data_IF_517440935292
#
_entry.id   IF_517440935292
#
_cell.length_a   1.000
_cell.length_b   1.000
_cell.length_c   1.000
_cell.angle_alpha   90.00
_cell.angle_beta   90.00
_cell.angle_gamma   90.00
#
_symmetry.space_group_name_H-M   'P 1'
#
loop_
_entity.id
_entity.type
_entity.pdbx_description
1 polymer ?
#
# COMPACT_ATOMS: atom_id res chain seq x y z
N UNK A 1 74.71 -17.74 -24.96
CA UNK A 1 73.29 -16.98 -24.73
C UNK A 1 72.28 -17.71 -24.28
N UNK A 2 72.07 -17.48 -22.87
CA UNK A 2 70.91 -17.89 -22.00
C UNK A 2 69.79 -17.21 -22.09
N UNK A 3 68.43 -17.78 -22.56
CA UNK A 3 67.42 -17.01 -22.69
C UNK A 3 66.93 -16.98 -20.90
N UNK A 4 66.64 -16.32 -20.21
CA UNK A 4 66.13 -16.19 -18.98
C UNK A 4 64.48 -15.90 -19.15
N UNK A 5 63.65 -16.58 -19.77
CA UNK A 5 62.19 -16.28 -19.71
C UNK A 5 61.33 -16.84 -18.38
N UNK A 6 61.57 -15.79 -17.20
CA UNK A 6 61.10 -16.31 -15.88
C UNK A 6 59.60 -15.33 -15.79
N UNK A 7 58.84 -16.18 -15.44
CA UNK A 7 57.17 -15.76 -15.61
C UNK A 7 57.32 -15.19 -13.82
N UNK A 8 57.12 -14.35 -13.43
CA UNK A 8 56.46 -13.94 -12.08
C UNK A 8 55.44 -13.32 -12.04
N UNK A 9 54.54 -14.06 -11.01
CA UNK A 9 53.18 -13.85 -10.64
C UNK A 9 53.54 -13.26 -9.60
N UNK A 10 52.54 -12.31 -9.09
CA UNK A 10 51.73 -11.90 -7.91
C UNK A 10 50.35 -11.97 -7.74
N UNK A 11 50.19 -12.30 -6.40
CA UNK A 11 48.92 -12.55 -5.45
C UNK A 11 48.18 -11.22 -5.19
N UNK A 12 47.07 -10.69 -6.58
CA UNK A 12 46.09 -9.41 -6.00
C UNK A 12 45.49 -9.61 -4.81
N UNK A 13 45.25 -9.53 -3.73
CA UNK A 13 44.22 -9.30 -3.18
C UNK A 13 42.90 -8.10 -2.83
N UNK A 14 42.19 -8.47 -2.85
CA UNK A 14 40.91 -6.60 -3.64
C UNK A 14 40.07 -7.33 -2.12
N UNK A 15 39.89 -6.66 -1.27
CA UNK A 15 38.95 -6.63 -0.16
C UNK A 15 37.26 -6.11 -0.78
N UNK A 16 36.26 -6.38 -0.54
CA UNK A 16 34.64 -5.50 -0.39
C UNK A 16 35.01 -5.28 0.75
N UNK A 17 34.65 -4.24 1.32
CA UNK A 17 34.32 -3.83 2.35
C UNK A 17 32.78 -3.48 2.45
N UNK A 18 31.91 -3.52 3.37
CA UNK A 18 30.53 -3.64 3.49
C UNK A 18 30.22 -2.00 3.50
N UNK A 19 29.20 -1.67 3.32
CA UNK A 19 28.99 -0.06 3.41
C UNK A 19 27.48 -0.08 3.39
N UNK A 20 27.38 0.51 4.83
CA UNK A 20 26.01 0.58 5.38
C UNK A 20 24.79 0.87 4.87
N UNK A 21 23.70 0.20 4.66
CA UNK A 21 22.22 0.39 4.13
C UNK A 21 21.32 1.41 4.91
N UNK A 22 20.65 2.44 4.72
CA UNK A 22 20.26 2.78 5.31
C UNK A 22 18.72 2.86 5.87
N UNK A 23 18.13 2.97 7.02
CA UNK A 23 16.94 2.71 7.76
C UNK A 23 15.77 1.98 6.35
N UNK A 24 15.31 0.76 6.37
CA UNK A 24 14.03 0.51 5.18
C UNK A 24 12.47 0.76 6.74
N UNK A 25 11.66 1.23 6.02
CA UNK A 25 10.58 0.95 6.93
C UNK A 25 9.75 -0.45 6.38
N UNK A 26 9.25 -1.09 7.83
CA UNK A 26 8.84 -2.55 7.57
C UNK A 26 7.03 -2.96 8.14
N UNK A 27 6.11 -1.83 8.08
CA UNK A 27 5.46 -1.64 8.37
C UNK A 27 4.30 -2.82 7.69
N UNK A 28 4.65 -2.83 6.33
CA UNK A 28 3.78 -4.13 5.81
C UNK A 28 3.72 -3.16 4.61
N UNK A 29 2.30 -3.62 3.44
CA UNK A 29 1.84 -2.71 2.48
C UNK A 29 2.08 -1.38 2.77
N UNK A 30 2.59 -0.66 1.44
CA UNK A 30 2.24 0.59 1.01
C UNK A 30 0.93 1.18 0.48
N UNK A 31 0.28 1.97 0.45
CA UNK A 31 0.82 3.57 1.23
C UNK A 31 0.03 2.66 2.76
N UNK A 32 0.74 3.34 3.41
CA UNK A 32 0.55 3.22 4.93
C UNK A 32 -0.73 3.93 5.15
N UNK A 33 -1.37 3.45 5.90
CA UNK A 33 -2.96 3.94 6.24
C UNK A 33 -3.07 3.49 7.67
N UNK A 34 -3.95 4.76 8.10
CA UNK A 34 -4.47 4.80 9.54
C UNK A 34 -5.94 5.87 9.25
N UNK A 35 -6.63 5.85 10.65
CA UNK A 35 -7.68 6.51 10.73
C UNK A 35 -7.14 7.61 11.85
N UNK A 36 -8.11 8.45 12.07
CA UNK A 36 -8.17 9.70 13.38
C UNK A 36 -9.56 9.61 13.62
N UNK A 37 -10.09 10.51 14.83
CA UNK A 37 -11.39 10.95 15.09
C UNK A 37 -11.32 12.18 14.91
N UNK A 38 -13.28 12.68 14.56
CA UNK A 38 -13.12 13.40 13.96
C UNK A 38 -13.10 14.62 15.58
N UNK A 39 -13.46 14.17 16.60
CA UNK A 39 -13.10 15.17 17.47
C UNK A 39 -12.27 14.06 19.12
N UNK A 40 -11.45 14.16 18.83
CA UNK A 40 -10.41 13.46 19.99
C UNK A 40 -10.09 14.20 21.01
N UNK A 41 -10.49 13.47 22.17
CA UNK A 41 -10.90 14.31 23.29
C UNK A 41 -9.53 14.87 24.04
N UNK A 42 -8.31 14.85 23.57
CA UNK A 42 -7.23 16.19 23.62
C UNK A 42 -6.21 15.51 22.55
N UNK A 43 -5.27 16.37 22.43
CA UNK A 43 -4.00 15.92 21.52
C UNK A 43 -2.92 15.02 21.85
N UNK A 44 -2.09 15.01 21.28
CA UNK A 44 -0.88 13.89 21.67
C UNK A 44 -1.69 11.84 21.41
N UNK A 45 -2.88 11.73 21.02
CA UNK A 45 -3.16 10.50 20.50
C UNK A 45 -2.44 9.71 19.48
N UNK A 46 -2.39 8.31 19.71
CA UNK A 46 -1.58 7.89 18.78
C UNK A 46 -2.25 7.08 17.94
N UNK A 47 -2.03 7.34 16.54
CA UNK A 47 -2.16 7.27 15.28
C UNK A 47 -1.85 5.94 14.75
N UNK A 48 -0.73 6.00 14.41
CA UNK A 48 -0.33 5.05 13.67
C UNK A 48 1.65 5.03 14.30
N UNK A 49 2.31 3.93 14.06
CA UNK A 49 3.86 3.76 14.58
C UNK A 49 4.12 3.27 13.39
N UNK A 50 5.32 4.07 12.58
CA UNK A 50 5.98 3.60 11.67
C UNK A 50 7.38 2.73 12.50
N UNK A 51 8.00 1.79 12.10
CA UNK A 51 8.83 0.40 12.45
C UNK A 51 9.97 0.97 11.16
N UNK A 52 11.05 1.34 11.28
CA UNK A 52 11.92 0.73 10.03
C UNK A 52 12.76 0.45 11.16
N UNK A 53 14.02 -0.60 9.96
CA UNK A 53 15.31 -1.31 10.44
C UNK A 53 16.55 -0.81 9.68
N UNK A 54 17.67 -0.59 10.32
CA UNK A 54 18.52 -0.33 10.31
C UNK A 54 19.36 -1.94 9.43
N UNK A 55 20.35 -2.32 8.82
CA UNK A 55 20.93 -3.48 8.35
C UNK A 55 21.67 -4.07 9.55
N UNK A 56 21.97 -3.34 10.67
CA UNK A 56 22.84 -4.17 11.30
C UNK A 56 22.22 -4.04 12.95
N UNK A 57 20.92 -3.36 12.61
CA UNK A 57 20.21 -3.52 13.97
C UNK A 57 18.46 -4.15 14.63
N UNK A 58 18.85 -5.19 15.43
CA UNK A 58 17.80 -5.99 16.01
C UNK A 58 16.75 -5.33 16.44
N UNK A 59 16.97 -3.47 17.05
CA UNK A 59 16.09 -3.06 17.46
C UNK A 59 15.70 -1.50 17.27
N UNK A 60 15.17 -0.60 17.48
CA UNK A 60 14.41 0.48 17.24
C UNK A 60 15.74 1.87 17.68
N UNK A 61 16.78 1.23 18.81
CA UNK A 61 17.65 2.52 18.89
C UNK A 61 18.19 3.14 17.69
N UNK A 62 18.73 2.41 16.65
CA UNK A 62 19.37 2.59 16.12
C UNK A 62 19.06 3.87 15.22
N UNK A 63 18.19 4.00 15.05
CA UNK A 63 16.62 4.53 13.75
C UNK A 63 16.36 5.78 14.55
N UNK A 64 16.50 7.23 14.09
CA UNK A 64 15.32 8.28 14.00
C UNK A 64 14.34 8.27 13.28
N UNK A 65 13.34 8.62 13.64
CA UNK A 65 12.43 9.12 13.09
C UNK A 65 12.44 10.49 12.73
N UNK A 66 11.45 11.09 11.79
CA UNK A 66 11.94 12.22 11.21
C UNK A 66 10.53 12.73 10.38
N UNK A 67 9.89 14.05 11.29
CA UNK A 67 8.28 14.78 10.17
C UNK A 67 9.33 15.19 9.32
N UNK A 68 9.12 14.80 7.98
CA UNK A 68 9.42 16.03 6.74
C UNK A 68 8.46 17.20 6.67
N UNK A 69 6.77 16.74 6.72
CA UNK A 69 5.66 17.38 6.49
C UNK A 69 4.25 16.45 6.67
N UNK A 70 3.16 17.41 7.23
CA UNK A 70 2.58 17.13 7.31
C UNK A 70 1.37 17.92 6.13
N UNK A 71 0.51 17.28 5.22
CA UNK A 71 -1.17 17.80 4.79
C UNK A 71 -2.06 17.80 5.39
N UNK A 72 -2.87 18.97 6.02
CA UNK A 72 -2.25 20.38 5.72
C UNK A 72 -1.35 20.24 7.05
N UNK A 73 -0.32 21.35 7.16
CA UNK A 73 1.22 21.50 8.09
C UNK A 73 -0.04 21.88 9.55
N UNK A 74 1.39 21.13 10.45
CA UNK A 74 0.88 21.41 11.86
C UNK A 74 -0.88 20.53 12.34
N UNK A 75 -0.86 19.30 11.40
CA UNK A 75 -1.99 18.55 11.97
C UNK A 75 -1.24 17.17 13.38
N UNK A 76 0.12 16.50 12.60
CA UNK A 76 0.02 15.55 13.33
C UNK A 76 1.83 15.63 13.52
N UNK A 77 2.04 15.29 15.01
CA UNK A 77 4.03 15.07 14.85
C UNK A 77 4.39 13.79 15.26
N UNK A 78 5.50 13.32 15.07
CA UNK A 78 6.04 11.88 15.59
C UNK A 78 7.22 12.02 16.57
N UNK A 79 7.28 11.31 17.20
CA UNK A 79 8.18 10.87 18.08
C UNK A 79 9.37 10.20 17.69
N UNK A 80 10.56 10.55 17.87
CA UNK A 80 11.74 10.68 17.00
C UNK A 80 12.19 9.21 17.23
N UNK A 81 12.24 8.72 18.53
CA UNK A 81 12.94 7.95 18.89
C UNK A 81 11.97 6.26 18.84
N UNK A 82 10.65 6.03 18.75
CA UNK A 82 9.82 5.34 18.71
C UNK A 82 8.75 5.50 17.52
N UNK A 83 8.74 6.41 16.62
CA UNK A 83 7.75 6.40 15.55
C UNK A 83 6.52 6.45 15.22
N UNK A 84 6.26 6.94 16.84
CA UNK A 84 4.77 6.93 16.86
C UNK A 84 4.35 8.16 16.67
N UNK A 85 3.38 8.21 15.60
CA UNK A 85 2.62 9.51 14.86
C UNK A 85 1.49 9.86 15.79
N UNK A 86 1.57 11.21 15.91
CA UNK A 86 0.33 11.66 17.53
C UNK A 86 -0.53 12.51 17.04
N UNK A 87 -1.21 12.70 17.13
CA UNK A 87 -2.66 14.19 17.00
C UNK A 87 -2.02 15.13 17.02
N UNK A 88 -2.00 16.59 17.31
CA UNK A 88 -1.70 17.93 17.71
C UNK A 88 -2.96 18.58 17.34
N UNK A 89 -3.98 17.93 17.12
CA UNK A 89 -4.98 19.12 16.99
C UNK A 89 -6.20 17.95 17.80
N UNK A 90 -7.78 18.51 17.80
CA UNK A 90 -8.90 18.04 18.25
C UNK A 90 -9.89 18.30 17.19
N UNK A 91 -9.49 18.36 16.48
CA UNK A 91 -10.98 18.92 15.23
C UNK A 91 -10.49 18.09 14.06
N UNK A 92 -10.67 17.31 13.31
CA UNK A 92 -10.61 17.05 12.22
C UNK A 92 -11.52 16.59 11.41
N UNK A 93 -11.51 17.37 10.23
CA UNK A 93 -12.77 17.24 8.99
C UNK A 93 -13.31 15.78 8.51
N UNK A 94 -14.60 15.57 8.63
CA UNK A 94 -15.25 13.84 8.19
C UNK A 94 -14.73 13.94 6.57
N UNK A 95 -14.28 12.80 6.31
CA UNK A 95 -13.95 12.00 5.06
C UNK A 95 -12.94 12.56 4.19
N UNK A 96 -12.48 13.87 5.46
CA UNK A 96 -10.91 14.28 4.96
C UNK A 96 -9.80 12.89 5.08
N UNK A 97 -8.85 13.05 3.90
CA UNK A 97 -7.47 12.48 4.08
C UNK A 97 -6.39 13.32 4.14
N UNK A 98 -5.46 13.39 5.34
CA UNK A 98 -4.79 14.12 5.90
C UNK A 98 -3.12 13.27 5.45
N UNK A 99 -2.14 13.33 5.21
CA UNK A 99 -1.29 12.96 4.51
C UNK A 99 0.00 13.45 5.74
N UNK A 100 0.91 12.50 6.31
CA UNK A 100 2.04 12.41 7.50
C UNK A 100 3.06 11.97 6.30
N UNK A 101 4.44 12.91 5.98
CA UNK A 101 5.35 12.49 5.75
C UNK A 101 6.59 12.27 6.61
N UNK A 102 7.14 11.24 6.68
CA UNK A 102 8.08 10.55 7.39
C UNK A 102 9.25 9.91 6.88
N UNK A 103 10.53 10.53 7.32
CA UNK A 103 12.21 9.60 6.92
C UNK A 103 12.38 9.13 8.24
N UNK A 104 13.51 7.83 8.21
CA UNK A 104 13.84 7.08 9.17
C UNK A 104 15.55 7.45 9.11
N UNK A 105 15.96 7.54 9.76
CA UNK A 105 17.55 8.44 9.60
C UNK A 105 18.34 7.14 10.54
N UNK A 106 19.32 6.73 10.12
CA UNK A 106 20.75 5.56 11.12
C UNK A 106 21.42 6.94 11.75
N UNK A 107 21.32 6.32 13.14
CA UNK A 107 22.08 7.71 13.93
C UNK A 107 23.45 6.38 14.37
N UNK A 108 23.86 5.40 13.84
CA UNK A 108 24.90 4.92 13.98
C UNK A 108 25.99 4.77 12.80
N UNK A 109 26.21 6.03 12.26
CA UNK A 109 26.64 5.88 10.47
C UNK A 109 28.40 5.51 10.57
N UNK A 110 28.60 4.82 9.77
CA UNK A 110 30.18 4.87 9.95
C UNK A 110 30.57 5.59 8.85
N UNK A 111 31.91 6.62 9.17
CA UNK A 111 32.77 7.85 8.58
C UNK A 111 32.26 7.52 7.09
N UNK A 112 32.31 6.20 6.34
CA UNK A 112 32.79 6.12 5.20
C UNK A 112 31.42 6.23 4.44
N UNK A 113 29.79 5.92 5.40
CA UNK A 113 28.53 6.04 4.69
C UNK A 113 28.47 7.67 4.12
N UNK A 114 28.24 7.00 2.88
CA UNK A 114 27.31 8.34 2.01
C UNK A 114 25.86 8.43 2.08
N UNK A 115 24.78 7.84 2.56
CA UNK A 115 23.52 7.75 2.57
C UNK A 115 23.36 7.53 4.19
N UNK A 116 22.01 7.94 4.72
CA UNK A 116 21.94 7.39 6.01
C UNK A 116 20.41 7.51 6.45
N UNK A 117 20.03 8.45 5.31
CA UNK A 117 18.14 8.41 5.47
C UNK A 117 17.55 7.46 4.30
N UNK A 118 16.45 7.15 5.00
CA UNK A 118 15.43 6.23 4.16
C UNK A 118 14.55 7.18 3.05
N UNK A 119 13.93 6.33 2.24
CA UNK A 119 13.16 7.08 1.20
C UNK A 119 11.82 7.72 2.31
N UNK A 120 11.41 8.40 1.69
CA UNK A 120 10.10 9.24 2.65
C UNK A 120 8.77 8.29 2.39
N UNK A 121 8.71 7.90 3.97
CA UNK A 121 7.14 6.96 4.45
C UNK A 121 6.01 8.19 3.88
N UNK A 122 4.88 7.64 3.23
CA UNK A 122 3.65 8.60 3.09
C UNK A 122 2.33 7.28 3.97
N UNK A 123 1.87 8.38 5.39
CA UNK A 123 0.66 7.77 5.78
C UNK A 123 -0.13 8.87 5.75
N UNK A 124 -1.40 7.67 4.70
CA UNK A 124 -2.65 8.52 4.78
C UNK A 124 -3.57 8.44 6.21
N UNK A 125 -3.99 9.48 6.93
CA UNK A 125 -4.84 9.24 7.80
C UNK A 125 -6.38 9.71 7.42
N UNK A 126 -7.43 9.09 7.52
CA UNK A 126 -8.59 9.55 6.86
C UNK A 126 -9.28 9.82 8.39
N UNK A 127 -10.04 11.36 8.51
CA UNK A 127 -10.64 11.25 9.69
C UNK A 127 -11.90 10.59 9.39
N UNK A 128 -12.66 10.02 10.75
CA UNK A 128 -13.50 9.23 10.76
C UNK A 128 -13.35 7.36 10.33
N UNK A 129 -14.29 7.18 9.40
CA UNK A 129 -14.81 5.67 9.42
C UNK A 129 -13.71 5.39 8.29
N UNK A 130 -12.59 4.55 7.72
CA UNK A 130 -12.17 4.40 6.71
C UNK A 130 -13.14 2.80 5.87
N UNK A 131 -13.57 3.05 4.53
CA UNK A 131 -14.37 2.21 3.90
C UNK A 131 -13.25 1.18 3.79
N UNK A 132 -14.40 -0.14 2.88
CA UNK A 132 -13.25 -0.97 2.70
C UNK A 132 -12.72 -0.65 1.21
N UNK A 133 -11.64 -1.27 0.88
CA UNK A 133 -10.49 -0.55 0.21
C UNK A 133 -9.93 -1.90 -0.75
N UNK A 134 -10.45 -2.31 -2.22
CA UNK A 134 -9.85 -3.10 -2.87
C UNK A 134 -8.30 -3.09 -3.30
N UNK A 135 -7.82 -4.54 -3.35
CA UNK A 135 -6.42 -4.82 -3.16
C UNK A 135 -5.57 -4.26 -4.81
N UNK A 136 -6.58 -4.32 -5.31
CA UNK A 136 -5.82 -3.34 -6.95
C UNK A 136 -7.16 -2.41 -7.60
N UNK A 137 -6.36 -1.50 -7.82
CA UNK A 137 -6.88 -0.37 -8.68
C UNK A 137 -7.78 -0.91 -9.23
N UNK A 138 -7.23 -1.66 -10.84
CA UNK A 138 -7.94 -2.13 -11.83
C UNK A 138 -7.90 -3.42 -11.44
N UNK A 139 -8.55 -4.64 -11.97
CA UNK A 139 -8.53 -6.20 -12.34
C UNK A 139 -8.94 -6.14 -13.88
N UNK A 140 -7.79 -6.61 -14.64
CA UNK A 140 -7.90 -6.71 -15.90
C UNK A 140 -7.68 -8.46 -16.02
N UNK A 141 -8.52 -9.00 -17.16
CA UNK A 141 -7.87 -11.00 -17.25
C UNK A 141 -8.45 -10.68 -18.96
N UNK A 142 -8.31 -11.81 -19.28
CA UNK A 142 -8.53 -12.34 -20.57
C UNK A 142 -9.76 -13.66 -20.16
N UNK A 143 -10.31 -13.57 -20.90
CA UNK A 143 -11.20 -14.63 -21.03
C UNK A 143 -11.51 -15.52 -22.17
N UNK A 144 -11.09 -16.79 -22.39
CA UNK A 144 -11.49 -17.30 -23.74
C UNK A 144 -12.71 -17.90 -23.76
N UNK A 145 -12.95 -17.70 -25.23
CA UNK A 145 -14.41 -17.97 -25.90
C UNK A 145 -14.99 -19.07 -25.35
N UNK A 146 -14.03 -20.13 -25.45
CA UNK A 146 -14.75 -21.36 -24.96
C UNK A 146 -14.89 -21.52 -23.46
N UNK A 147 -15.10 -20.41 -23.09
CA UNK A 147 -15.36 -20.99 -21.44
C UNK A 147 -16.29 -21.24 -21.08
N UNK A 148 -16.58 -21.92 -20.21
CA UNK A 148 -17.95 -22.43 -19.97
C UNK A 148 -18.68 -21.53 -18.91
N UNK A 149 -19.82 -21.62 -19.15
CA UNK A 149 -20.81 -20.93 -18.20
C UNK A 149 -20.55 -21.24 -17.12
N UNK A 150 -20.51 -20.58 -16.02
CA UNK A 150 -20.57 -20.92 -13.99
C UNK A 150 -18.85 -20.86 -13.88
N UNK A 151 -18.16 -20.67 -14.89
CA UNK A 151 -16.85 -20.61 -14.79
C UNK A 151 -16.47 -19.37 -14.04
N UNK A 152 -15.70 -19.35 -13.01
CA UNK A 152 -14.69 -18.41 -12.29
C UNK A 152 -13.79 -17.42 -13.22
N UNK A 153 -14.22 -16.66 -12.65
CA UNK A 153 -13.28 -15.47 -13.96
C UNK A 153 -12.37 -15.07 -13.41
N UNK A 154 -12.45 -14.14 -12.31
CA UNK A 154 -11.33 -12.90 -11.09
C UNK A 154 -12.15 -12.98 -9.98
N UNK A 155 -11.19 -13.46 -9.01
CA UNK A 155 -11.27 -13.32 -7.56
C UNK A 155 -10.94 -11.39 -7.04
N UNK A 156 -11.78 -11.05 -7.25
CA UNK A 156 -11.96 -9.54 -6.39
C UNK A 156 -12.01 -9.85 -4.97
N UNK A 157 -10.80 -8.73 -4.42
CA UNK A 157 -10.54 -8.79 -2.93
C UNK A 157 -10.78 -7.42 -2.37
N UNK A 158 -11.17 -7.14 -1.35
CA UNK A 158 -10.73 -5.74 -0.59
C UNK A 158 -10.37 -6.29 0.89
N UNK A 159 -9.86 -5.42 1.47
CA UNK A 159 -9.43 -5.16 2.70
C UNK A 159 -10.49 -4.28 3.42
N UNK A 160 -10.68 -4.77 4.74
CA UNK A 160 -12.21 -3.89 5.83
C UNK A 160 -11.46 -2.99 6.77
N UNK A 161 -11.38 -2.38 7.36
CA UNK A 161 -10.84 -1.64 8.57
C UNK A 161 -11.69 -1.41 9.72
N UNK A 162 -10.93 -1.77 10.52
CA UNK A 162 -11.75 -1.45 12.19
C UNK A 162 -12.50 -0.60 12.51
N UNK A 163 -13.48 -0.10 12.65
CA UNK A 163 -14.21 1.00 13.10
C UNK A 163 -13.44 1.87 14.21
N UNK A 164 -13.39 3.02 14.08
CA UNK A 164 -12.90 4.11 14.79
C UNK A 164 -13.37 3.95 15.94
N UNK A 165 -14.75 3.93 16.50
CA UNK A 165 -15.49 3.81 17.70
C UNK A 165 -15.03 2.13 18.14
N UNK A 166 -14.97 1.62 17.63
CA UNK A 166 -14.88 -0.23 18.14
C UNK A 166 -16.45 -0.85 17.88
N UNK A 167 -17.26 -0.34 16.85
CA UNK A 167 -18.12 -1.11 16.59
C UNK A 167 -17.95 -1.97 14.89
N UNK A 168 -18.52 -2.97 15.27
CA UNK A 168 -18.75 -3.75 13.85
C UNK A 168 -19.00 -3.27 12.86
N UNK A 169 -18.86 -3.16 11.56
CA UNK A 169 -18.73 -2.53 10.34
C UNK A 169 -19.65 -3.70 9.49
N UNK A 170 -20.11 -4.96 10.03
CA UNK A 170 -20.39 -6.21 8.97
C UNK A 170 -19.27 -6.67 8.40
N UNK A 171 -19.69 -7.44 7.67
CA UNK A 171 -19.11 -7.79 6.32
C UNK A 171 -18.97 -7.46 5.22
N UNK A 172 -18.17 -7.32 4.34
CA UNK A 172 -17.91 -6.82 3.11
C UNK A 172 -18.60 -7.61 1.92
N UNK A 173 -19.52 -6.59 1.31
CA UNK A 173 -20.33 -7.25 0.21
C UNK A 173 -20.15 -6.72 -0.96
N UNK A 174 -20.04 -7.54 -2.33
CA UNK A 174 -19.48 -7.09 -3.00
C UNK A 174 -21.02 -7.14 -4.43
N UNK A 175 -20.89 -6.40 -5.03
CA UNK A 175 -21.25 -5.83 -6.22
C UNK A 175 -21.07 -5.29 -7.69
N UNK A 176 -21.63 -6.14 -8.71
CA UNK A 176 -20.99 -5.92 -10.11
C UNK A 176 -21.72 -5.09 -10.80
N UNK A 177 -21.33 -4.01 -11.43
CA UNK A 177 -22.58 -2.85 -12.43
C UNK A 177 -21.58 -2.81 -13.83
N UNK A 178 -22.34 -2.93 -15.01
CA UNK A 178 -21.69 -1.80 -15.94
C UNK A 178 -21.59 -0.52 -15.66
N UNK A 179 -20.16 -0.22 -16.51
CA UNK A 179 -19.75 1.21 -16.89
C UNK A 179 -20.05 1.65 -18.01
N UNK A 180 -22.04 1.44 -18.13
CA UNK A 180 -23.07 2.22 -19.17
C UNK A 180 -22.76 3.76 -18.61
N UNK A 181 -22.88 4.57 -19.21
CA UNK A 181 -23.16 6.00 -19.13
C UNK A 181 -24.30 6.14 -19.22
N UNK A 182 -25.49 5.72 -17.98
CA UNK A 182 -26.75 5.87 -17.90
C UNK A 182 -26.98 7.24 -17.43
N UNK A 183 -27.68 8.83 -17.97
CA UNK A 183 -28.08 10.00 -17.70
C UNK A 183 -29.29 9.78 -16.39
N UNK A 184 -29.39 8.82 -15.87
CA UNK A 184 -30.40 8.30 -15.12
C UNK A 184 -29.59 7.49 -14.19
N UNK A 185 -30.02 7.67 -12.23
CA UNK A 185 -29.18 7.23 -11.53
C UNK A 185 -29.21 5.58 -11.51
N UNK A 186 -29.48 4.54 -12.07
CA UNK A 186 -29.42 3.53 -11.94
C UNK A 186 -28.52 2.66 -12.04
N UNK A 187 -27.92 1.42 -11.08
CA UNK A 187 -27.18 0.60 -11.08
C UNK A 187 -27.61 -0.81 -12.36
N UNK A 188 -26.96 -0.71 -13.64
CA UNK A 188 -27.26 -1.72 -14.09
C UNK A 188 -25.91 -2.43 -14.15
N UNK A 189 -27.10 -3.90 -14.11
CA UNK A 189 -26.25 -5.12 -13.83
C UNK A 189 -25.94 -5.83 -15.16
N UNK A 190 -24.38 -6.65 -15.55
CA UNK A 190 -24.66 -6.85 -16.41
C UNK A 190 -25.33 -8.33 -16.60
N UNK A 191 -25.48 -9.30 -18.07
CA UNK A 191 -25.82 -10.12 -17.84
C UNK A 191 -24.79 -11.26 -18.15
N UNK A 192 -23.95 -10.92 -18.44
CA UNK A 192 -22.69 -12.13 -18.75
C UNK A 192 -21.82 -12.06 -18.28
N UNK A 193 -22.03 -11.30 -16.88
CA UNK A 193 -21.02 -11.58 -16.09
C UNK A 193 -21.82 -11.06 -14.33
N UNK A 194 -21.83 -12.11 -13.63
CA UNK A 194 -22.57 -11.71 -11.97
C UNK A 194 -20.86 -12.12 -10.92
N UNK A 195 -21.35 -11.36 -9.48
CA UNK A 195 -20.16 -11.43 -8.70
C UNK A 195 -21.31 -12.11 -7.59
N UNK A 196 -20.23 -13.46 -7.00
CA UNK A 196 -20.43 -13.63 -5.74
C UNK A 196 -20.50 -12.35 -4.43
N UNK A 197 -21.50 -11.92 -3.88
CA UNK A 197 -21.83 -10.84 -2.68
C UNK A 197 -20.51 -11.18 -1.71
N UNK A 198 -19.67 -12.16 -1.16
CA UNK A 198 -19.37 -12.67 -0.22
C UNK A 198 -18.44 -12.79 -0.88
N UNK A 199 -17.67 -13.74 -1.47
CA UNK A 199 -16.97 -13.88 -1.96
C UNK A 199 -15.72 -13.51 -2.97
N UNK A 200 -16.52 -12.30 -3.71
CA UNK A 200 -15.53 -11.08 -4.69
C UNK A 200 -15.34 -11.79 -5.91
N UNK A 201 -15.91 -13.38 -6.40
CA UNK A 201 -15.64 -14.05 -6.99
C UNK A 201 -16.82 -13.66 -8.27
N UNK A 202 -16.11 -13.43 -9.25
CA UNK A 202 -16.85 -12.99 -10.75
C UNK A 202 -16.84 -14.51 -11.39
N UNK A 203 -18.23 -14.37 -11.83
CA UNK A 203 -18.64 -15.68 -12.94
C UNK A 203 -19.03 -15.41 -14.09
N UNK A 204 -18.90 -16.11 -15.22
CA UNK A 204 -19.36 -16.23 -16.50
C UNK A 204 -20.91 -16.32 -16.53
N UNK A 205 -21.66 -16.16 -16.92
CA UNK A 205 -23.42 -16.47 -17.17
C UNK A 205 -23.63 -16.33 -18.36
N UNK A 206 -23.40 -16.39 -19.17
CA UNK A 206 -23.20 -16.05 -20.71
C UNK A 206 -22.36 -16.95 -21.82
N UNK A 207 -22.50 -17.63 -22.28
CA UNK A 207 -21.46 -17.51 -23.90
C UNK A 207 -20.88 -16.77 -24.68
N UNK A 208 -19.74 -16.55 -24.53
CA UNK A 208 -18.79 -15.68 -25.04
C UNK A 208 -19.02 -16.37 -26.62
N UNK A 209 -18.57 -14.92 -27.54
CA UNK A 209 -18.40 -15.23 -29.18
C UNK A 209 -18.08 -14.18 -29.58
N UNK A 210 -16.02 -14.50 -29.91
CA UNK A 210 -15.52 -13.65 -30.40
C UNK A 210 -15.34 -13.29 -32.20
N UNK A 211 -15.91 -14.65 -32.55
CA UNK A 211 -16.18 -14.47 -33.98
C UNK A 211 -17.62 -13.99 -34.52
N UNK A 212 -18.58 -13.86 -33.41
CA UNK A 212 -19.49 -12.75 -33.79
C UNK A 212 -19.71 -11.55 -33.17
N UNK A 213 -19.52 -10.96 -34.57
CA UNK A 213 -19.48 -9.23 -34.55
C UNK A 213 -20.31 -8.48 -33.68
N UNK A 214 -21.63 -9.15 -33.38
CA UNK A 214 -22.76 -8.23 -32.64
C UNK A 214 -21.92 -8.48 -31.17
N UNK A 215 -21.41 -9.25 -30.88
CA UNK A 215 -21.48 -9.20 -29.49
C UNK A 215 -19.81 -8.42 -28.93
N UNK A 216 -20.13 -8.06 -27.62
CA UNK A 216 -18.90 -7.44 -27.22
C UNK A 216 -17.99 -8.24 -26.75
N UNK A 217 -16.77 -7.59 -27.25
CA UNK A 217 -14.93 -8.02 -27.18
C UNK A 217 -14.74 -7.66 -26.14
N UNK A 218 -15.31 -6.85 -24.99
CA UNK A 218 -14.64 -6.12 -24.10
C UNK A 218 -15.86 -6.10 -23.08
N UNK A 219 -15.62 -6.55 -21.69
CA UNK A 219 -17.25 -5.90 -20.94
C UNK A 219 -15.81 -4.71 -19.84
N UNK A 220 -16.21 -4.19 -19.76
CA UNK A 220 -16.36 -2.70 -18.68
C UNK A 220 -16.95 -2.73 -17.68
N UNK A 221 -17.14 -2.49 -16.29
CA UNK A 221 -17.83 -3.60 -15.08
C UNK A 221 -16.85 -2.63 -14.07
N UNK A 222 -17.42 -2.33 -13.12
CA UNK A 222 -17.60 -1.74 -11.47
C UNK A 222 -18.17 -2.12 -10.70
#
# INVERSE_FOLDING_TARGET
MGNLSGVNTHRVIINVLNVDEPPAFVNGQKPFLAVVSLNPPKTGLNVFQFVARDENGDGDSDVEYRLINTEPPGMFRIEPSSGIVRTTRTEYELGKTYRVFVQARDRTPQPSDKQQDSEIAVLEVLAGDRPPQFVQQHYTVGVPEDTDVEASVVDVKAHGFKSIDGRSKGPITYSLYTDENSDSLGRVTSDVFSIDGRSGVVHLQQKLDFDDGKKPRLHKLR
#
